data_IF_581161223000
#
_entry.id   IF_581161223000
#
_cell.length_a   1.000
_cell.length_b   1.000
_cell.length_c   1.000
_cell.angle_alpha   90.00
_cell.angle_beta   90.00
_cell.angle_gamma   90.00
#
_symmetry.space_group_name_H-M   'P 1'
#
loop_
_entity.id
_entity.type
_entity.pdbx_description
1 polymer ?
#
# COMPACT_ATOMS: atom_id res chain seq x y z
N UNK A 1 -15.53 -24.39 1.12
CA UNK A 1 -15.04 -25.00 1.34
C UNK A 1 -14.06 -25.30 0.75
N UNK A 2 -14.29 -26.36 -0.31
CA UNK A 2 -12.95 -26.83 -1.43
C UNK A 2 -12.46 -26.70 -2.30
N UNK A 3 -12.53 -24.87 -2.77
CA UNK A 3 -12.13 -24.04 -3.44
C UNK A 3 -10.78 -23.38 -2.89
N UNK A 4 -11.38 -22.88 -1.61
CA UNK A 4 -10.58 -22.26 -0.68
C UNK A 4 -9.49 -23.28 -0.02
N UNK A 5 -10.00 -24.41 0.54
CA UNK A 5 -9.22 -25.84 1.13
C UNK A 5 -7.86 -26.04 0.24
N UNK A 6 -8.23 -26.16 -1.07
CA UNK A 6 -7.64 -26.68 -1.88
C UNK A 6 -6.60 -25.71 -2.55
N UNK A 7 -7.23 -24.51 -2.75
CA UNK A 7 -5.92 -23.30 -3.27
C UNK A 7 -4.59 -22.86 -1.57
N UNK A 8 -5.29 -22.79 -0.62
CA UNK A 8 -4.61 -22.45 0.16
C UNK A 8 -4.02 -22.63 1.14
N UNK A 9 -4.93 -23.95 1.57
CA UNK A 9 -4.31 -24.74 2.69
C UNK A 9 -3.17 -25.62 2.33
N UNK A 10 -1.60 -25.72 3.23
CA UNK A 10 -0.51 -25.55 3.27
C UNK A 10 -0.02 -25.35 1.70
N UNK A 11 0.06 -24.34 0.81
CA UNK A 11 0.05 -23.64 0.39
C UNK A 11 0.97 -22.72 0.53
N UNK A 12 2.19 -22.43 -0.17
CA UNK A 12 2.90 -21.02 -0.12
C UNK A 12 1.85 -19.66 -0.42
N UNK A 13 1.91 -18.79 0.27
CA UNK A 13 0.78 -17.74 -0.42
C UNK A 13 1.48 -16.14 -0.04
N UNK A 14 1.14 -15.64 -1.46
CA UNK A 14 1.48 -14.28 -1.69
C UNK A 14 0.30 -13.01 -1.34
N UNK A 15 0.55 -12.07 -0.42
CA UNK A 15 -0.24 -11.35 -0.52
C UNK A 15 0.14 -10.13 -1.31
N UNK A 16 -0.82 -9.13 -1.96
CA UNK A 16 -0.55 -8.24 -2.67
C UNK A 16 -1.38 -6.95 -2.37
N UNK A 17 -0.55 -5.96 -1.68
CA UNK A 17 -1.28 -4.69 -1.14
C UNK A 17 -0.97 -3.16 -2.22
N UNK A 18 -1.87 -3.03 -3.02
CA UNK A 18 -1.87 -1.43 -3.65
C UNK A 18 -1.67 -0.34 -2.70
N UNK A 19 -1.27 0.67 -3.77
CA UNK A 19 -1.00 1.80 -2.91
C UNK A 19 -2.16 2.54 -3.41
N UNK A 20 -2.30 3.09 -2.35
CA UNK A 20 -4.33 4.03 -2.19
C UNK A 20 -3.62 5.04 -1.12
N UNK A 21 -3.33 5.63 -0.63
CA UNK A 21 -3.27 6.84 0.36
C UNK A 21 -3.51 6.26 1.55
N UNK A 22 -4.47 7.40 2.16
CA UNK A 22 -5.57 6.67 3.44
C UNK A 22 -6.48 5.67 3.08
N UNK A 23 -6.70 5.21 2.14
CA UNK A 23 -7.44 4.22 1.52
C UNK A 23 -6.48 3.05 1.99
N UNK A 24 -5.08 3.02 1.80
CA UNK A 24 -4.21 1.91 2.49
C UNK A 24 -4.16 1.02 3.52
N UNK A 25 -5.41 1.75 4.91
CA UNK A 25 -5.93 1.74 6.06
C UNK A 25 -7.21 0.21 5.92
N UNK A 26 -7.44 0.14 4.75
CA UNK A 26 -8.14 -1.46 4.20
C UNK A 26 -7.64 -2.30 4.28
N UNK A 27 -6.36 -2.14 4.26
CA UNK A 27 -5.36 -3.70 3.85
C UNK A 27 -5.49 -3.75 5.52
N UNK A 28 -5.41 -2.83 6.39
CA UNK A 28 -5.23 -3.49 7.81
C UNK A 28 -6.56 -4.15 8.07
N UNK A 29 -7.73 -3.71 7.88
CA UNK A 29 -8.96 -4.41 8.10
C UNK A 29 -8.75 -6.05 7.37
N UNK A 30 -8.53 -5.98 6.10
CA UNK A 30 -8.15 -7.18 5.49
C UNK A 30 -7.45 -8.14 6.25
N UNK A 31 -6.06 -7.69 6.78
CA UNK A 31 -5.21 -8.27 7.04
C UNK A 31 -5.66 -8.90 8.73
N UNK A 32 -6.29 -7.85 9.18
CA UNK A 32 -7.42 -8.48 10.50
C UNK A 32 -7.98 -9.87 10.22
N UNK A 33 -8.60 -9.64 9.35
CA UNK A 33 -9.38 -10.84 8.70
C UNK A 33 -8.81 -11.47 8.51
N UNK A 34 -7.68 -11.93 7.65
CA UNK A 34 -6.53 -13.06 7.48
C UNK A 34 -6.15 -13.38 9.06
N UNK A 35 -5.78 -12.65 9.82
CA UNK A 35 -5.24 -12.77 11.30
C UNK A 35 -6.48 -14.12 11.74
N UNK A 36 -7.51 -13.62 11.73
CA UNK A 36 -8.89 -14.70 12.46
C UNK A 36 -9.16 -15.62 11.46
N UNK A 37 -8.91 -15.98 10.22
CA UNK A 37 -8.86 -17.37 9.80
C UNK A 37 -8.00 -17.95 9.14
N UNK A 38 -6.70 -17.43 10.29
CA UNK A 38 -5.46 -18.17 9.96
C UNK A 38 -4.80 -17.73 9.08
N UNK A 39 -4.92 -17.01 7.80
CA UNK A 39 -4.21 -16.80 6.42
C UNK A 39 -2.54 -16.26 7.14
N UNK A 40 -1.46 -16.81 6.31
CA UNK A 40 -0.72 -16.44 6.91
C UNK A 40 0.30 -16.27 5.40
N UNK A 41 1.11 -15.49 5.32
CA UNK A 41 1.74 -14.95 4.24
C UNK A 41 2.93 -15.88 3.93
N UNK A 42 3.79 -15.97 2.63
CA UNK A 42 5.19 -16.56 2.71
C UNK A 42 5.86 -15.13 2.00
N UNK A 43 4.94 -14.67 1.39
CA UNK A 43 5.51 -13.14 0.36
C UNK A 43 4.12 -12.35 0.54
N UNK A 44 4.92 -11.14 0.93
CA UNK A 44 3.92 -9.94 0.50
C UNK A 44 5.00 -9.32 -0.37
N UNK A 45 4.15 -8.47 -1.19
CA UNK A 45 4.57 -7.25 -2.11
C UNK A 45 3.40 -6.04 -2.18
N UNK A 46 4.03 -4.79 -1.93
CA UNK A 46 3.18 -3.40 -0.96
C UNK A 46 3.89 -2.68 -1.93
N UNK A 47 2.87 -1.71 -2.32
CA UNK A 47 3.31 -0.29 -3.22
C UNK A 47 3.16 0.96 -2.10
N UNK A 48 3.53 2.19 -2.42
CA UNK A 48 3.26 2.90 -1.56
C UNK A 48 2.53 2.73 0.24
N UNK A 49 1.22 2.90 0.06
CA UNK A 49 0.06 2.80 1.56
C UNK A 49 0.43 1.37 1.41
N UNK A 50 0.05 0.43 0.69
CA UNK A 50 1.09 -1.16 0.59
C UNK A 50 1.83 -1.36 1.57
N UNK A 51 3.40 -0.93 0.92
CA UNK A 51 4.60 -0.77 1.46
C UNK A 51 4.40 -0.26 3.18
N UNK A 52 3.74 0.61 3.26
CA UNK A 52 3.97 0.71 4.90
C UNK A 52 3.03 -0.20 5.77
N UNK A 53 2.00 -1.08 5.57
CA UNK A 53 0.83 -1.24 6.21
C UNK A 53 1.46 -2.88 5.83
N UNK A 54 2.03 -3.53 4.93
CA UNK A 54 3.50 -4.49 5.17
C UNK A 54 4.22 -4.87 5.59
N UNK A 55 4.84 -3.39 6.08
CA UNK A 55 5.90 -3.21 6.83
C UNK A 55 5.83 -3.21 8.43
N UNK A 56 4.25 -2.37 8.95
CA UNK A 56 4.17 -2.23 9.35
C UNK A 56 3.42 -4.07 10.41
N UNK A 57 2.76 -4.28 9.73
CA UNK A 57 2.61 -5.79 10.00
C UNK A 57 3.30 -6.87 9.73
N UNK A 58 4.02 -7.00 9.36
CA UNK A 58 5.25 -7.30 9.06
C UNK A 58 6.32 -7.50 10.79
N UNK A 59 6.27 -5.84 10.95
CA UNK A 59 7.33 -5.62 11.94
C UNK A 59 6.71 -6.37 13.31
N UNK A 60 5.28 -6.70 13.28
CA UNK A 60 4.32 -7.35 14.17
C UNK A 60 3.50 -6.40 14.79
N UNK A 61 2.96 -5.34 14.16
CA UNK A 61 1.94 -4.44 14.50
C UNK A 61 0.94 -5.10 14.83
N UNK A 62 -0.32 -4.76 15.36
CA UNK A 62 -1.50 -5.41 15.44
C UNK A 62 -2.33 -4.44 14.31
N UNK A 63 -3.15 -4.72 13.30
CA UNK A 63 -3.83 -3.88 12.39
C UNK A 63 -4.59 -2.55 12.68
N UNK A 64 -5.25 -2.91 14.56
CA UNK A 64 -5.57 -1.40 14.94
C UNK A 64 -4.27 -0.44 15.30
N UNK A 65 -3.37 -1.00 15.63
CA UNK A 65 -1.90 -0.13 15.81
C UNK A 65 -1.30 0.14 14.47
N UNK A 66 -1.47 -0.30 13.14
CA UNK A 66 -1.11 0.04 11.85
C UNK A 66 -2.61 1.38 11.42
N UNK A 67 -3.72 1.11 11.91
CA UNK A 67 -4.94 2.20 12.04
C UNK A 67 -4.41 3.57 13.06
N UNK A 68 -4.10 3.35 13.74
CA UNK A 68 -3.55 4.27 14.90
C UNK A 68 -2.51 4.89 14.60
N UNK A 69 -1.37 4.68 13.77
CA UNK A 69 -0.44 4.96 12.80
C UNK A 69 -1.00 5.75 11.58
N UNK A 70 -1.87 5.33 11.10
CA UNK A 70 -2.27 6.27 9.97
C UNK A 70 -2.81 7.44 10.78
N UNK A 71 -3.67 7.42 11.61
CA UNK A 71 -4.04 8.59 12.36
C UNK A 71 -3.40 9.65 12.70
N UNK A 72 -2.13 9.52 13.71
CA UNK A 72 -0.96 10.14 14.15
C UNK A 72 -0.17 10.65 13.06
N UNK A 73 0.17 10.29 12.04
CA UNK A 73 1.02 10.61 10.42
C UNK A 73 0.18 11.81 9.82
N UNK A 74 -1.32 11.77 9.82
CA UNK A 74 -1.76 12.73 9.03
C UNK A 74 -1.60 13.96 10.40
N UNK A 75 -1.73 13.74 11.66
CA UNK A 75 -1.64 14.91 12.47
C UNK A 75 -0.18 15.45 12.65
N UNK A 76 0.93 14.92 11.92
CA UNK A 76 2.38 15.60 12.14
C UNK A 76 2.69 16.29 11.17
N UNK A 77 1.67 15.91 9.85
CA UNK A 77 1.65 16.81 8.34
C UNK A 77 1.65 18.46 8.74
N UNK A 78 0.93 18.69 9.63
CA UNK A 78 0.40 20.13 9.67
C UNK A 78 1.45 21.14 10.25
N UNK A 79 2.47 20.26 10.91
CA UNK A 79 4.28 21.20 11.67
C UNK A 79 5.27 20.86 10.14
N UNK A 80 5.25 20.28 9.53
CA UNK A 80 6.61 20.07 8.32
C UNK A 80 6.79 20.47 7.07
N UNK A 81 5.42 21.72 6.73
CA UNK A 81 5.52 22.48 5.27
C UNK A 81 6.56 22.73 5.27
N UNK A 82 7.26 22.74 4.04
CA UNK A 82 8.46 22.76 3.69
C UNK A 82 8.43 23.15 1.93
N UNK A 83 8.40 24.72 2.26
CA UNK A 83 8.66 25.31 0.58
C UNK A 83 9.67 25.69 -0.11
N UNK A 84 11.05 24.71 0.53
CA UNK A 84 12.30 24.51 -0.39
C UNK A 84 12.81 23.25 -1.21
N UNK A 85 11.99 22.31 -1.06
CA UNK A 85 11.85 20.94 -1.39
C UNK A 85 11.07 21.07 -2.70
N UNK A 86 11.29 19.48 -3.33
CA UNK A 86 10.66 19.76 -4.45
C UNK A 86 9.04 18.65 -4.05
N UNK A 87 8.68 19.56 -3.17
CA UNK A 87 7.19 18.45 -2.69
C UNK A 87 7.00 19.36 -1.37
N UNK A 88 5.67 18.97 -0.78
CA UNK A 88 5.37 20.43 0.22
C UNK A 88 5.83 19.54 1.33
N UNK A 89 5.63 18.21 1.28
CA UNK A 89 6.37 17.48 3.40
C UNK A 89 7.83 17.18 2.61
N UNK A 90 8.49 16.99 3.57
CA UNK A 90 10.03 16.72 3.38
C UNK A 90 9.78 14.83 4.01
N UNK A 91 10.08 13.98 3.14
CA UNK A 91 10.30 12.63 3.25
C UNK A 91 11.61 12.36 4.49
N UNK A 92 12.27 13.34 4.95
CA UNK A 92 13.24 13.12 5.87
C UNK A 92 12.62 13.63 7.18
N UNK A 93 11.35 14.44 7.24
CA UNK A 93 10.83 13.87 8.20
C UNK A 93 10.49 12.90 9.00
N UNK A 94 10.02 12.19 7.84
CA UNK A 94 9.52 10.95 8.06
C UNK A 94 9.92 9.59 8.24
N UNK A 95 11.85 10.02 8.26
CA UNK A 95 12.53 9.03 8.30
C UNK A 95 12.73 9.06 9.78
N UNK A 96 12.82 10.10 10.51
CA UNK A 96 13.23 9.64 12.09
C UNK A 96 11.99 8.71 12.36
N UNK A 97 10.67 9.36 12.15
CA UNK A 97 9.64 8.52 12.51
C UNK A 97 10.00 7.16 12.20
N UNK A 98 9.90 6.36 11.27
CA UNK A 98 9.97 4.92 10.59
C UNK A 98 11.17 4.73 10.81
N UNK A 99 12.52 5.19 11.67
CA UNK A 99 13.49 4.69 12.28
C UNK A 99 13.32 4.66 13.49
N UNK A 100 12.03 5.42 14.11
CA UNK A 100 11.96 5.42 15.78
C UNK A 100 11.04 3.67 15.73
N UNK A 101 10.17 3.77 14.62
CA UNK A 101 9.85 2.09 14.68
C UNK A 101 10.78 0.89 13.88
N UNK A 102 10.92 1.02 12.98
CA UNK A 102 12.25 -0.14 12.60
C UNK A 102 13.33 -0.24 13.08
N UNK A 103 13.68 0.93 13.70
CA UNK A 103 15.30 1.06 13.96
C UNK A 103 16.18 0.75 12.21
N UNK A 104 17.01 0.03 12.33
CA UNK A 104 18.41 0.12 11.25
C UNK A 104 17.85 -1.69 10.63
N UNK A 105 16.69 -2.14 11.29
CA UNK A 105 16.26 -3.48 10.60
C UNK A 105 16.11 -3.34 9.04
N UNK A 106 16.14 -4.43 8.37
CA UNK A 106 16.67 -4.40 7.07
C UNK A 106 15.27 -5.61 6.20
N UNK A 107 14.66 -5.37 4.88
CA UNK A 107 13.81 -6.53 4.88
C UNK A 107 13.72 -7.95 4.91
N UNK A 108 15.50 -7.99 4.90
CA UNK A 108 15.62 -9.29 5.05
C UNK A 108 15.28 -10.20 6.36
N UNK A 109 15.45 -9.23 7.65
CA UNK A 109 15.20 -9.81 8.69
C UNK A 109 13.14 -9.90 9.25
N UNK A 110 12.85 -9.61 8.14
CA UNK A 110 10.86 -9.90 8.60
C UNK A 110 10.79 -11.30 8.29
N UNK A 111 9.76 -11.82 9.37
CA UNK A 111 9.24 -12.86 8.88
C UNK A 111 8.98 -13.42 7.59
N UNK A 112 8.14 -12.39 6.79
CA UNK A 112 7.87 -12.56 5.31
C UNK A 112 8.91 -12.34 4.42
N UNK A 113 9.29 -12.94 3.08
CA UNK A 113 9.20 -12.12 2.24
C UNK A 113 8.92 -11.36 1.28
N UNK A 114 10.05 -10.15 2.21
CA UNK A 114 8.77 -8.77 1.71
C UNK A 114 9.86 -7.90 0.01
N UNK A 115 8.73 -7.79 -0.71
CA UNK A 115 8.36 -7.21 -2.31
C UNK A 115 8.10 -5.87 -2.02
N UNK A 116 8.83 -4.39 -1.90
CA UNK A 116 8.10 -3.32 -1.64
C UNK A 116 9.29 -2.71 -3.09
N UNK A 117 8.40 -2.20 -3.93
CA UNK A 117 8.77 -1.06 -5.27
C UNK A 117 8.52 0.12 -4.82
N UNK A 118 9.49 1.24 -5.38
CA UNK A 118 9.81 2.45 -6.14
C UNK A 118 9.80 2.70 -7.47
N UNK A 119 9.64 3.85 -7.72
CA UNK A 119 10.41 4.58 -8.83
C UNK A 119 11.17 5.22 -9.26
N UNK A 120 12.44 4.73 -9.83
CA UNK A 120 13.71 5.26 -9.93
C UNK A 120 13.28 6.60 -11.45
N UNK A 121 13.54 7.59 -10.87
CA UNK A 121 13.20 8.91 -11.33
C UNK A 121 14.03 9.18 -12.20
N UNK A 122 15.26 8.57 -12.01
CA UNK A 122 16.46 8.66 -13.54
C UNK A 122 16.30 8.31 -14.34
N UNK A 123 16.12 6.67 -13.92
CA UNK A 123 16.40 5.43 -15.16
C UNK A 123 14.94 5.48 -15.67
N UNK A 124 13.81 5.72 -14.94
CA UNK A 124 12.58 5.54 -15.47
C UNK A 124 11.95 3.92 -15.41
N UNK A 125 12.79 3.51 -14.34
CA UNK A 125 12.70 2.21 -13.99
C UNK A 125 12.13 1.52 -12.72
N UNK A 126 11.57 0.65 -13.11
CA UNK A 126 10.51 -0.36 -11.41
C UNK A 126 11.49 -0.50 -10.79
N UNK A 127 12.08 -0.15 -8.93
CA UNK A 127 13.10 -0.38 -8.33
C UNK A 127 11.95 -2.33 -7.66
N UNK A 128 12.76 -2.95 -7.09
CA UNK A 128 12.07 -3.66 -6.01
C UNK A 128 13.34 -3.86 -4.94
N UNK A 129 13.18 -3.33 -3.94
CA UNK A 129 14.28 -3.60 -3.27
C UNK A 129 14.41 -4.88 -2.66
N UNK A 130 16.06 -5.22 -2.53
CA UNK A 130 16.05 -6.44 -1.73
C UNK A 130 16.01 -5.94 -0.56
N UNK A 131 16.75 -7.54 0.18
CA UNK A 131 16.60 -8.23 1.87
C UNK A 131 17.68 -7.12 2.45
N UNK A 132 18.58 -6.31 1.84
CA UNK A 132 19.77 -5.82 2.24
C UNK A 132 18.99 -4.35 3.16
N UNK A 133 18.17 -3.73 2.05
CA UNK A 133 17.29 -2.80 2.33
C UNK A 133 16.40 -2.33 3.25
N UNK A 134 17.07 -1.18 4.27
CA UNK A 134 16.97 -0.26 5.31
C UNK A 134 14.89 -0.62 4.95
N UNK A 135 14.56 -0.96 5.89
CA UNK A 135 12.87 -1.02 5.71
C UNK A 135 12.30 0.75 5.69
N UNK A 136 12.81 1.11 6.48
CA UNK A 136 12.45 2.44 6.43
C UNK A 136 12.87 3.19 5.29
N UNK A 137 14.05 3.11 4.83
CA UNK A 137 14.07 3.68 3.56
C UNK A 137 13.20 2.82 2.15
N UNK A 138 12.91 1.79 2.40
CA UNK A 138 12.46 1.26 1.58
C UNK A 138 10.87 1.60 1.17
N UNK A 139 10.40 1.97 2.66
CA UNK A 139 8.56 2.30 2.54
C UNK A 139 8.80 4.03 2.42
N UNK A 140 9.90 5.08 2.56
CA UNK A 140 10.15 6.51 2.33
C UNK A 140 10.13 6.18 0.97
N UNK A 141 10.98 5.37 0.15
CA UNK A 141 11.06 5.61 -1.30
C UNK A 141 9.84 5.21 -1.91
N UNK A 142 9.26 4.39 -1.59
CA UNK A 142 7.81 3.89 -1.81
C UNK A 142 6.62 4.73 -1.88
N UNK A 143 6.48 5.57 -0.62
CA UNK A 143 5.88 6.58 -0.69
C UNK A 143 5.81 8.30 -0.94
N UNK A 144 6.78 8.30 -1.41
CA UNK A 144 7.35 9.49 -1.88
C UNK A 144 6.16 9.90 -3.02
N UNK A 145 5.59 10.37 -2.87
CA UNK A 145 3.68 11.05 -3.75
C UNK A 145 4.48 11.72 -4.52
N UNK A 146 4.20 11.71 -6.02
CA UNK A 146 4.58 13.00 -6.50
C UNK A 146 3.94 14.19 -6.41
N UNK A 147 4.98 15.61 -5.83
CA UNK A 147 3.72 16.98 -5.92
C UNK A 147 3.54 16.86 -4.57
N UNK A 148 3.62 16.01 -3.85
CA UNK A 148 3.55 15.63 -2.44
C UNK A 148 4.88 15.81 -1.22
N UNK A 149 5.31 14.55 -1.52
CA UNK A 149 6.39 13.66 -0.61
C UNK A 149 7.41 14.23 -1.94
N UNK A 150 8.58 15.15 -1.17
CA UNK A 150 10.04 15.37 -1.75
C UNK A 150 10.25 13.69 -2.63
N UNK A 151 11.23 13.62 -3.58
CA UNK A 151 11.51 12.32 -3.96
C UNK A 151 12.60 11.85 -2.90
N UNK A 152 12.36 10.49 -2.55
CA UNK A 152 13.69 10.02 -1.12
C UNK A 152 14.62 9.48 -1.97
N UNK A 153 15.77 10.10 -1.28
CA UNK A 153 17.49 9.73 -1.77
C UNK A 153 17.99 8.50 -1.38
N UNK A 154 18.41 7.36 -2.17
CA UNK A 154 19.23 6.37 -1.76
C UNK A 154 20.54 6.21 -2.01
N UNK A 155 21.82 5.80 -1.70
CA UNK A 155 22.70 6.05 -2.49
C UNK A 155 23.05 6.70 -3.88
N UNK A 156 22.61 8.04 -3.57
CA UNK A 156 22.59 8.99 -5.20
C UNK A 156 21.30 8.88 -5.79
N UNK A 157 20.67 7.71 -5.70
CA UNK A 157 19.16 7.54 -6.15
C UNK A 157 18.60 8.13 -5.85
N UNK A 158 17.73 9.27 -7.26
CA UNK A 158 16.42 9.57 -6.57
C UNK A 158 14.91 8.39 -6.54
N UNK A 159 14.12 8.81 -5.66
CA UNK A 159 13.06 7.35 -6.00
C UNK A 159 11.56 8.59 -5.38
N UNK A 160 10.80 7.88 -6.16
CA UNK A 160 9.24 8.63 -6.37
C UNK A 160 8.52 6.85 -6.05
N UNK A 161 7.59 7.46 -5.30
CA UNK A 161 6.00 6.21 -5.32
C UNK A 161 6.23 5.53 -6.10
N UNK A 162 6.20 3.82 -5.83
CA UNK A 162 5.99 3.14 -6.71
C UNK A 162 4.71 2.73 -7.80
N UNK A 163 4.00 3.25 -7.50
CA UNK A 163 2.68 3.54 -7.97
C UNK A 163 2.62 4.36 -9.24
N UNK A 164 3.98 4.66 -9.56
CA UNK A 164 4.00 5.84 -10.83
C UNK A 164 3.83 4.55 -11.95
N UNK A 165 4.85 3.23 -11.63
CA UNK A 165 5.01 2.67 -12.67
C UNK A 165 4.39 1.13 -12.28
N UNK A 166 4.17 0.52 -11.12
CA UNK A 166 3.48 -0.67 -10.34
C UNK A 166 2.65 -0.18 -9.80
N UNK A 167 1.36 0.27 -9.35
CA UNK A 167 0.47 0.52 -8.18
C UNK A 167 -0.01 -0.76 -7.46
N UNK A 168 -0.06 -1.83 -8.05
CA UNK A 168 -0.52 -3.15 -7.72
C UNK A 168 0.62 -4.34 -8.26
N UNK A 169 1.28 -5.00 -7.11
CA UNK A 169 2.49 -5.30 -7.73
C UNK A 169 2.15 -6.78 -7.76
N UNK A 170 1.02 -7.43 -8.73
CA UNK A 170 0.89 -9.12 -8.67
C UNK A 170 2.28 -9.90 -9.39
N UNK A 171 2.58 -8.97 -10.35
CA UNK A 171 3.47 -9.60 -11.46
C UNK A 171 4.71 -9.46 -10.65
N UNK A 172 4.97 -8.99 -9.40
CA UNK A 172 6.05 -9.54 -8.90
C UNK A 172 6.46 -10.97 -7.90
N UNK A 173 4.62 -11.31 -7.83
CA UNK A 173 4.77 -12.74 -7.10
C UNK A 173 4.79 -13.42 -8.27
N UNK A 174 4.14 -13.29 -9.20
CA UNK A 174 3.85 -14.67 -10.20
C UNK A 174 4.87 -15.65 -10.48
N UNK A 175 4.54 -16.26 -9.98
CA UNK A 175 5.35 -18.04 -10.04
C UNK A 175 6.48 -18.09 -8.72
N UNK A 176 5.95 -17.24 -7.73
CA UNK A 176 6.67 -17.16 -6.74
C UNK A 176 5.96 -18.12 -5.52
N UNK A 177 4.68 -18.39 -5.52
CA UNK A 177 3.86 -18.47 -4.69
C UNK A 177 2.75 -19.60 -5.37
N UNK A 178 2.34 -20.21 -4.85
CA UNK A 178 1.11 -21.27 -5.09
C UNK A 178 -0.14 -20.63 -5.30
N UNK A 179 -0.05 -19.55 -4.38
CA UNK A 179 -1.46 -18.88 -4.21
C UNK A 179 -1.46 -17.49 -4.55
N UNK A 180 -1.83 -16.50 -4.86
CA UNK A 180 -1.86 -14.97 -4.75
C UNK A 180 -3.58 -14.22 -4.47
N UNK A 181 -3.18 -13.56 -3.01
CA UNK A 181 -4.50 -12.75 -2.58
C UNK A 181 -3.54 -11.15 -3.34
N UNK A 182 -5.34 -10.56 -3.81
CA UNK A 182 -4.65 -8.97 -4.00
C UNK A 182 -5.61 -8.35 -3.90
N UNK A 183 -5.06 -7.47 -3.27
CA UNK A 183 -5.50 -6.47 -2.04
C UNK A 183 -5.63 -5.03 -2.74
N UNK A 184 -6.60 -4.64 -3.69
CA UNK A 184 -6.48 -3.29 -4.04
C UNK A 184 -7.79 -2.00 -3.95
N UNK A 185 -7.17 -1.57 -2.97
CA UNK A 185 -7.58 -0.38 -2.47
C UNK A 185 -8.15 1.29 -3.08
N UNK A 186 -7.79 1.43 -4.39
CA UNK A 186 -7.79 2.39 -4.82
C UNK A 186 -8.95 2.39 -6.38
N UNK A 187 -10.15 2.09 -6.08
CA UNK A 187 -11.20 2.52 -7.20
C UNK A 187 -11.19 3.39 -7.62
N UNK A 188 -11.32 3.84 -9.18
CA UNK A 188 -11.48 4.63 -9.34
C UNK A 188 -13.08 5.22 -9.48
N UNK A 189 -12.89 6.74 -8.48
CA UNK A 189 -14.60 7.24 -7.91
C UNK A 189 -14.60 7.99 -9.29
N UNK A 190 -16.00 8.17 -9.23
CA UNK A 190 -16.75 9.20 -10.42
C UNK A 190 -16.58 10.48 -9.83
N UNK A 191 -16.43 11.25 -10.33
CA UNK A 191 -16.00 12.83 -10.04
C UNK A 191 -16.78 14.04 -11.22
N UNK A 192 -17.22 15.16 -10.64
CA UNK A 192 -17.61 15.98 -11.45
C UNK A 192 -16.56 17.22 -12.18
N UNK A 193 -16.67 17.75 -12.99
CA UNK A 193 -15.76 18.96 -13.55
C UNK A 193 -15.28 19.53 -12.67
N UNK A 194 -16.49 20.12 -11.77
CA UNK A 194 -16.35 20.87 -10.52
C UNK A 194 -15.05 20.38 -9.39
N UNK A 195 -15.29 19.67 -9.73
CA UNK A 195 -13.79 18.94 -8.60
C UNK A 195 -12.70 18.81 -8.75
N UNK A 196 -12.41 19.60 -10.36
CA UNK A 196 -11.19 19.55 -11.18
C UNK A 196 -10.41 21.44 -11.37
N UNK A 197 -10.49 21.94 -10.07
CA UNK A 197 -10.57 23.37 -10.09
C UNK A 197 -8.69 23.58 -9.73
N UNK A 198 -7.95 22.83 -9.33
CA UNK A 198 -6.74 23.22 -9.20
C UNK A 198 -5.26 22.64 -9.79
N UNK A 199 -4.22 22.60 -9.94
CA UNK A 199 -3.23 21.58 -10.29
C UNK A 199 -2.96 20.58 -9.69
N UNK A 200 -3.38 20.65 -8.29
CA UNK A 200 -2.81 19.51 -7.60
C UNK A 200 -4.37 18.30 -7.70
N UNK A 201 -5.45 18.82 -8.03
CA UNK A 201 -6.67 17.63 -7.84
C UNK A 201 -6.43 17.12 -9.42
N UNK A 202 -6.01 17.98 -10.43
CA UNK A 202 -5.96 17.23 -12.19
C UNK A 202 -4.58 16.32 -11.84
N UNK A 203 -3.93 17.14 -11.15
CA UNK A 203 -2.47 15.84 -11.32
C UNK A 203 -2.95 14.81 -10.33
N UNK A 204 -3.17 14.53 -9.34
CA UNK A 204 -3.78 13.57 -8.63
C UNK A 204 -4.63 12.88 -9.39
N UNK A 205 -5.89 13.33 -10.20
CA UNK A 205 -6.78 12.63 -10.97
C UNK A 205 -5.73 11.65 -12.08
N UNK A 206 -5.15 12.21 -13.01
CA UNK A 206 -4.58 12.06 -13.61
C UNK A 206 -3.43 10.93 -13.96
N UNK A 207 -2.71 11.11 -12.28
CA UNK A 207 -1.89 9.34 -11.81
C UNK A 207 -3.27 8.65 -11.05
N UNK A 208 -4.30 8.57 -10.57
CA UNK A 208 -5.31 7.34 -10.36
C UNK A 208 -5.63 6.87 -11.26
N UNK A 209 -5.44 7.74 -12.60
CA UNK A 209 -6.70 7.26 -14.17
C UNK A 209 -4.95 6.26 -14.41
N UNK A 210 -3.57 6.81 -14.67
CA UNK A 210 -2.70 5.78 -15.23
C UNK A 210 -2.90 5.08 -14.79
N UNK A 211 -2.69 5.05 -12.90
CA UNK A 211 -2.64 3.76 -11.89
C UNK A 211 -3.99 2.51 -12.26
N UNK A 212 -4.54 3.12 -12.49
CA UNK A 212 -5.99 1.74 -12.48
C UNK A 212 -6.10 1.23 -13.92
N UNK A 213 -5.82 2.03 -15.21
CA UNK A 213 -5.49 1.23 -16.74
C UNK A 213 -4.55 0.40 -16.21
N UNK A 214 -3.51 0.56 -15.75
CA UNK A 214 -2.30 -0.55 -15.70
C UNK A 214 -2.35 -1.78 -15.02
N UNK A 215 -3.32 -1.52 -14.02
CA UNK A 215 -4.04 -2.74 -12.85
C UNK A 215 -4.92 -3.59 -13.23
N UNK A 216 -6.21 -3.54 -14.57
CA UNK A 216 -7.19 -4.26 -14.60
C UNK A 216 -6.59 -5.82 -15.34
N UNK A 217 -5.60 -5.70 -15.86
CA UNK A 217 -5.08 -7.20 -16.41
C UNK A 217 -4.51 -7.58 -15.31
N UNK A 218 -4.16 -7.04 -14.02
CA UNK A 218 -3.31 -7.62 -13.17
C UNK A 218 -4.33 -8.72 -11.93
N UNK A 219 -5.37 -8.33 -11.91
CA UNK A 219 -6.65 -8.81 -10.94
C UNK A 219 -6.45 -10.17 -11.63
N UNK A 220 -6.69 -10.46 -12.65
CA UNK A 220 -6.04 -12.25 -13.38
C UNK A 220 -5.65 -12.85 -12.94
N UNK A 221 -4.50 -12.36 -12.14
CA UNK A 221 -3.16 -13.01 -11.66
C UNK A 221 -3.41 -13.27 -9.99
N UNK A 222 -4.21 -13.04 -9.87
CA UNK A 222 -4.92 -13.55 -8.44
C UNK A 222 -6.01 -14.41 -8.36
N UNK A 223 -5.43 -15.27 -7.14
CA UNK A 223 -6.48 -16.23 -6.83
C UNK A 223 -8.00 -15.70 -6.46
N UNK A 224 -7.88 -14.88 -5.22
CA UNK A 224 -8.74 -14.24 -4.62
C UNK A 224 -8.24 -12.35 -4.41
N UNK A 225 -9.44 -11.70 -5.19
CA UNK A 225 -9.03 -10.11 -5.13
C UNK A 225 -10.11 -9.82 -4.48
N UNK A 226 -9.79 -8.78 -3.84
CA UNK A 226 -10.09 -8.04 -2.51
C UNK A 226 -10.06 -6.60 -2.77
N UNK A 227 -11.37 -5.98 -3.71
CA UNK A 227 -11.30 -4.48 -3.82
C UNK A 227 -12.92 -3.98 -3.83
N UNK A 228 -13.01 -3.50 -2.40
CA UNK A 228 -13.81 -2.77 -2.14
C UNK A 228 -14.13 -1.48 -2.81
N UNK A 229 -15.32 -1.18 -3.87
CA UNK A 229 -15.81 -0.41 -4.56
C UNK A 229 -16.06 0.85 -3.91
N UNK A 230 -16.45 0.83 -2.33
CA UNK A 230 -16.97 1.69 -1.76
C UNK A 230 -16.05 2.84 -1.33
N UNK A 231 -14.47 1.92 -1.29
CA UNK A 231 -13.46 2.43 -1.34
C UNK A 231 -13.22 4.13 -2.37
N UNK A 232 -14.43 3.95 -3.09
CA UNK A 232 -14.22 5.02 -4.51
C UNK A 232 -14.82 6.34 -3.62
N UNK A 233 -15.13 6.54 -2.76
CA UNK A 233 -16.17 7.50 -1.99
C UNK A 233 -14.79 8.18 -0.93
N UNK A 234 -13.95 8.16 -1.08
CA UNK A 234 -13.11 8.67 0.27
C UNK A 234 -11.78 8.80 -0.22
N UNK A 235 -11.04 10.03 -0.18
CA UNK A 235 -10.03 10.83 -0.55
C UNK A 235 -8.55 10.04 -0.83
N UNK A 236 -7.91 9.96 -1.66
CA UNK A 236 -6.91 9.54 -1.28
C UNK A 236 -6.21 9.84 -0.49
N UNK A 237 -6.29 11.37 0.18
CA UNK A 237 -5.38 12.32 1.17
C UNK A 237 -6.45 12.55 2.39
N UNK A 238 -7.58 11.54 2.56
CA UNK A 238 -8.24 11.29 4.06
C UNK A 238 -7.29 11.67 5.27
N UNK A 239 -8.53 12.94 5.69
CA UNK A 239 -7.86 13.60 7.20
C UNK A 239 -8.55 13.15 8.37
N UNK A 240 -10.04 13.09 7.84
CA UNK A 240 -11.16 12.62 8.77
C UNK A 240 -11.00 11.19 10.10
N UNK A 241 -10.44 11.11 10.75
CA UNK A 241 -10.60 10.09 11.78
C UNK A 241 -11.69 8.97 11.76
N UNK A 242 -12.73 9.89 11.77
CA UNK A 242 -13.91 8.31 11.50
C UNK A 242 -14.00 8.44 10.75
N UNK A 243 -13.67 8.52 9.33
CA UNK A 243 -13.57 8.36 8.23
C UNK A 243 -12.14 7.33 7.79
N UNK A 244 -11.28 7.75 8.18
CA UNK A 244 -10.42 6.36 8.72
C UNK A 244 -10.51 5.05 9.09
N UNK A 245 -11.33 5.42 10.47
CA UNK A 245 -12.15 4.18 10.98
C UNK A 245 -13.23 3.43 9.99
N UNK A 246 -13.93 4.25 8.98
CA UNK A 246 -14.78 3.88 8.57
C UNK A 246 -14.08 3.02 7.03
N UNK A 247 -13.03 3.34 6.58
CA UNK A 247 -12.10 2.51 5.66
C UNK A 247 -11.65 1.35 5.63
N UNK A 248 -11.04 1.37 7.48
CA UNK A 248 -10.69 0.14 8.12
C UNK A 248 -11.86 -0.63 8.34
N UNK A 249 -12.97 -0.45 8.86
CA UNK A 249 -13.84 -1.90 8.52
C UNK A 249 -14.79 -2.22 7.26
N UNK A 250 -14.27 -0.91 6.50
CA UNK A 250 -14.77 -1.43 4.93
C UNK A 250 -13.94 -2.68 4.13
N UNK A 251 -12.49 -2.40 4.50
CA UNK A 251 -11.97 -3.42 4.08
C UNK A 251 -11.63 -4.79 5.15
N UNK A 252 -12.26 -4.59 6.14
CA UNK A 252 -12.65 -5.75 7.39
C UNK A 252 -13.81 -6.62 6.25
N UNK A 253 -14.89 -5.90 6.40
CA UNK A 253 -16.12 -6.41 5.99
C UNK A 253 -16.42 -6.83 5.12
N UNK A 254 -15.39 -6.61 3.86
CA UNK A 254 -15.67 -6.77 2.48
C UNK A 254 -14.32 -8.32 2.40
N UNK A 255 -13.50 -8.12 2.78
CA UNK A 255 -13.02 -9.49 3.09
C UNK A 255 -13.31 -10.57 3.30
N UNK A 256 -14.29 -10.37 4.79
CA UNK A 256 -15.35 -11.52 5.15
C UNK A 256 -16.08 -11.96 4.22
N UNK A 257 -17.18 -10.76 3.83
CA UNK A 257 -17.98 -11.02 2.95
C UNK A 257 -17.83 -11.84 1.53
N UNK A 258 -16.31 -11.32 0.99
CA UNK A 258 -16.06 -12.11 -0.04
C UNK A 258 -15.37 -13.71 -0.06
N UNK A 259 -14.88 -13.90 1.39
CA UNK A 259 -14.45 -15.25 1.51
C UNK A 259 -15.51 -16.03 1.53
N UNK A 260 -16.71 -15.72 2.36
CA UNK A 260 -17.84 -16.27 2.56
C UNK A 260 -18.12 -16.61 0.50
N UNK A 261 -18.32 -16.12 -0.16
CA UNK A 261 -18.72 -16.37 -1.52
C UNK A 261 -17.74 -17.14 -2.26
N UNK A 262 -16.41 -17.53 -1.48
CA UNK A 262 -15.52 -18.22 -2.17
C UNK A 262 -15.80 -19.80 -1.51
N UNK A 263 -15.97 -20.07 -0.15
CA UNK A 263 -16.55 -20.88 0.76
C UNK A 263 -17.44 -21.89 0.52
N UNK A 264 -18.72 -20.99 -0.33
CA UNK A 264 -20.09 -21.54 -1.10
C UNK A 264 -19.92 -22.75 -2.39
#
# INVERSE_FOLDING_TARGET
MKFFEMKFDGNTIGIILSGGGTKGIAHAGVLKFFDEIGIRPSHIAGTSSGAIVSSLYAWGKQPEEILEFFKSIYFFHWRHFTFRKAGFIDSEAFKEYFNSIFKDATLGEMPYKMHITATDLVSGKLRIFGPETKIADAVLASSAFPGVISPYEIDGRLYSDGGIINHFPTDILQGRCDALIGVYVSPIQKIEASDLKSIKSITTRAYDLLSANSNMQKFTLCDWVISPDELALYSTFETNRTKMDEIFNIGYEYAKKSYDDLIV
#
